data_IF_341598182480
#
_entry.id   IF_341598182480
#
_cell.length_a   1.000
_cell.length_b   1.000
_cell.length_c   1.000
_cell.angle_alpha   90.00
_cell.angle_beta   90.00
_cell.angle_gamma   90.00
#
_symmetry.space_group_name_H-M   'P 1'
#
loop_
_entity.id
_entity.type
_entity.pdbx_description
1 polymer ?
#
# COMPACT_ATOMS: atom_id res chain seq x y z
N UNK A 1 -35.59 -10.78 -45.74
CA UNK A 1 -36.04 -10.48 -43.98
C UNK A 1 -34.71 -9.03 -44.20
N UNK A 2 -35.15 -7.90 -44.19
CA UNK A 2 -34.40 -6.62 -44.04
C UNK A 2 -33.57 -6.38 -42.73
N UNK A 3 -32.27 -5.88 -42.56
CA UNK A 3 -32.01 -5.58 -41.12
C UNK A 3 -32.04 -4.54 -40.93
N UNK A 4 -32.43 -4.13 -39.71
CA UNK A 4 -32.61 -2.82 -39.11
C UNK A 4 -31.23 -1.92 -38.73
N UNK A 5 -30.78 -0.81 -38.94
CA UNK A 5 -29.54 -0.09 -38.41
C UNK A 5 -30.05 0.55 -36.99
N UNK A 6 -29.17 0.46 -36.54
CA UNK A 6 -29.29 1.15 -35.14
C UNK A 6 -29.43 3.06 -35.73
N UNK A 7 -30.39 3.25 -34.48
CA UNK A 7 -30.84 5.11 -34.40
C UNK A 7 -30.01 5.81 -33.79
N UNK A 8 -28.62 6.72 -33.83
CA UNK A 8 -28.10 7.48 -32.85
C UNK A 8 -28.63 8.53 -32.28
N UNK A 9 -29.16 8.67 -30.93
CA UNK A 9 -30.08 9.36 -30.51
C UNK A 9 -28.80 10.56 -30.06
N UNK A 10 -29.11 11.79 -30.74
CA UNK A 10 -28.38 12.87 -30.06
C UNK A 10 -29.11 13.58 -28.75
N UNK A 11 -28.13 13.56 -27.63
CA UNK A 11 -28.71 14.35 -26.78
C UNK A 11 -28.03 15.83 -26.55
N UNK A 12 -28.82 16.71 -26.76
CA UNK A 12 -28.69 18.44 -26.24
C UNK A 12 -28.44 18.75 -24.96
N UNK A 13 -27.24 18.76 -24.73
CA UNK A 13 -27.74 19.88 -22.88
C UNK A 13 -27.78 21.17 -23.02
N UNK A 14 -28.89 21.36 -22.86
CA UNK A 14 -29.40 23.44 -23.35
C UNK A 14 -28.52 23.59 -21.66
N UNK A 15 -27.79 24.22 -21.44
CA UNK A 15 -26.92 25.38 -20.95
C UNK A 15 -27.50 26.34 -20.31
N UNK A 16 -28.94 26.94 -19.62
CA UNK A 16 -29.40 28.16 -19.33
C UNK A 16 -29.49 28.33 -18.03
N UNK A 17 -28.32 28.97 -17.10
CA UNK A 17 -28.34 29.70 -15.87
C UNK A 17 -27.56 28.98 -15.18
N UNK A 18 -26.61 30.17 -15.20
CA UNK A 18 -25.46 30.62 -14.16
C UNK A 18 -25.19 32.41 -13.89
N UNK A 19 -25.39 33.25 -13.34
CA UNK A 19 -24.99 34.72 -12.95
C UNK A 19 -23.94 35.17 -13.31
N UNK A 20 -23.36 36.38 -14.35
CA UNK A 20 -21.96 36.88 -14.15
C UNK A 20 -22.20 37.55 -13.16
N UNK A 21 -21.58 37.70 -11.86
CA UNK A 21 -20.29 38.44 -11.71
C UNK A 21 -19.74 38.13 -10.60
N UNK A 22 -18.58 39.09 -11.19
CA UNK A 22 -17.47 39.32 -9.88
C UNK A 22 -16.06 39.73 -11.08
N UNK A 23 -15.87 41.12 -10.85
CA UNK A 23 -14.66 41.45 -11.56
C UNK A 23 -13.46 41.75 -10.95
N UNK A 24 -12.45 41.10 -11.44
CA UNK A 24 -11.09 41.10 -10.67
C UNK A 24 -10.79 42.00 -11.56
N UNK A 25 -10.10 43.86 -11.06
CA UNK A 25 -9.08 44.43 -11.87
C UNK A 25 -7.59 43.74 -11.46
N UNK A 26 -7.10 43.20 -12.80
CA UNK A 26 -5.47 43.22 -12.60
C UNK A 26 -5.05 44.32 -13.07
N UNK A 27 -3.81 45.14 -12.53
CA UNK A 27 -3.45 46.58 -12.70
C UNK A 27 -2.07 45.97 -12.62
N UNK A 28 -1.04 45.44 -13.90
CA UNK A 28 0.49 45.88 -13.78
C UNK A 28 1.10 46.51 -15.24
N UNK A 29 1.62 47.79 -14.06
CA UNK A 29 2.46 48.74 -15.44
C UNK A 29 3.72 48.30 -15.22
N UNK A 30 4.17 48.10 -16.53
CA UNK A 30 5.34 47.36 -16.50
C UNK A 30 6.71 48.60 -16.61
N UNK A 31 7.88 48.38 -15.89
CA UNK A 31 9.27 49.08 -16.48
C UNK A 31 10.03 48.17 -17.36
N UNK A 32 10.66 48.87 -18.43
CA UNK A 32 11.21 47.89 -19.68
C UNK A 32 12.62 48.55 -19.88
N UNK A 33 13.41 47.31 -20.25
CA UNK A 33 14.17 47.75 -21.40
C UNK A 33 15.85 47.56 -20.44
N UNK A 34 16.86 46.71 -20.59
CA UNK A 34 17.66 46.87 -22.50
C UNK A 34 18.85 45.93 -22.24
N UNK A 35 18.96 44.81 -23.27
CA UNK A 35 20.25 44.40 -23.93
C UNK A 35 20.49 43.70 -23.58
N UNK A 36 21.00 42.26 -24.76
CA UNK A 36 21.42 42.65 -25.83
C UNK A 36 22.38 41.43 -26.13
N UNK A 37 22.23 40.66 -27.61
CA UNK A 37 22.92 40.41 -28.54
C UNK A 37 22.87 38.30 -28.34
N UNK A 38 22.32 38.05 -29.42
CA UNK A 38 22.45 37.04 -30.45
C UNK A 38 23.40 35.55 -30.34
N UNK A 39 22.84 34.63 -30.19
CA UNK A 39 23.49 33.25 -31.14
C UNK A 39 22.37 32.27 -31.77
N UNK A 40 22.09 32.13 -32.51
CA UNK A 40 21.71 31.26 -33.71
C UNK A 40 21.84 30.16 -33.41
N UNK A 41 20.90 29.28 -32.77
CA UNK A 41 21.66 27.39 -33.00
C UNK A 41 19.69 27.15 -33.25
N UNK A 42 19.33 26.17 -34.85
CA UNK A 42 18.35 25.35 -35.24
C UNK A 42 18.21 24.34 -34.69
N UNK A 43 16.82 23.97 -34.59
CA UNK A 43 16.35 22.25 -32.86
C UNK A 43 15.17 22.86 -33.51
N UNK A 44 14.52 21.40 -33.97
CA UNK A 44 13.02 21.18 -34.12
C UNK A 44 12.34 20.56 -32.97
N UNK A 45 11.51 21.35 -33.13
CA UNK A 45 10.50 21.07 -31.52
C UNK A 45 9.19 20.05 -32.60
N UNK A 46 9.25 19.05 -31.76
CA UNK A 46 7.85 17.97 -32.14
C UNK A 46 6.85 18.77 -31.54
N UNK A 47 5.88 18.54 -32.37
CA UNK A 47 4.41 18.56 -31.66
C UNK A 47 3.85 17.42 -30.97
N UNK A 48 4.13 17.87 -29.94
CA UNK A 48 3.83 17.21 -28.84
C UNK A 48 1.86 17.55 -28.15
N UNK A 49 1.35 16.85 -28.82
CA UNK A 49 -0.22 17.02 -29.07
C UNK A 49 -1.02 16.48 -27.11
N UNK A 50 -1.09 17.14 -26.13
CA UNK A 50 -1.67 16.66 -25.05
C UNK A 50 -2.88 16.57 -24.96
N UNK A 51 -3.74 15.60 -24.69
CA UNK A 51 -4.77 15.51 -24.75
C UNK A 51 -5.44 15.90 -23.38
N UNK A 52 -6.54 16.39 -23.05
CA UNK A 52 -7.30 16.86 -21.73
C UNK A 52 -7.68 15.24 -20.86
N UNK A 53 -6.50 15.29 -19.76
CA UNK A 53 -7.26 13.86 -18.97
C UNK A 53 -8.71 14.74 -18.04
N UNK A 54 -9.95 14.51 -18.17
CA UNK A 54 -10.93 15.20 -17.28
C UNK A 54 -10.53 14.94 -15.61
N UNK A 55 -10.81 16.08 -15.16
CA UNK A 55 -11.20 16.00 -13.91
C UNK A 55 -11.75 15.50 -12.91
N UNK A 56 -11.61 14.18 -12.52
CA UNK A 56 -12.94 13.93 -11.37
C UNK A 56 -12.73 14.60 -10.13
N UNK A 57 -14.34 15.25 -10.02
CA UNK A 57 -14.13 15.75 -8.98
C UNK A 57 -14.58 14.78 -7.69
N UNK A 58 -13.80 15.26 -6.43
CA UNK A 58 -13.68 14.68 -5.30
C UNK A 58 -15.25 14.62 -4.53
N UNK A 59 -15.81 13.47 -5.14
CA UNK A 59 -17.59 13.65 -4.11
C UNK A 59 -17.08 13.54 -2.33
N UNK A 60 -17.36 14.44 -2.03
CA UNK A 60 -17.42 14.72 -0.62
C UNK A 60 -18.63 13.31 -0.14
N UNK A 61 -18.45 12.45 0.30
CA UNK A 61 -19.10 11.48 0.59
C UNK A 61 -19.38 11.55 2.45
N UNK A 62 -21.11 12.45 2.27
CA UNK A 62 -21.82 12.25 3.30
C UNK A 62 -22.18 11.24 3.85
N UNK A 63 -21.46 10.74 5.05
CA UNK A 63 -21.97 9.36 5.49
C UNK A 63 -22.93 9.93 6.66
N UNK A 64 -24.52 9.08 6.24
CA UNK A 64 -25.40 9.39 7.04
C UNK A 64 -25.39 8.47 7.93
N UNK A 65 -25.21 8.94 9.06
CA UNK A 65 -25.35 7.94 10.39
C UNK A 65 -27.28 8.16 10.89
N UNK A 66 -27.86 7.21 10.51
CA UNK A 66 -28.92 6.98 10.62
C UNK A 66 -29.37 6.65 12.15
N UNK A 67 -30.08 7.93 12.95
CA UNK A 67 -30.31 7.68 14.22
C UNK A 67 -31.22 6.69 14.38
N UNK A 68 -31.04 5.40 15.59
CA UNK A 68 -31.71 4.29 15.62
C UNK A 68 -31.73 4.72 16.91
N UNK A 69 -33.13 5.05 17.61
CA UNK A 69 -33.41 4.90 19.19
C UNK A 69 -32.61 4.02 20.30
N UNK A 70 -32.66 5.10 21.58
CA UNK A 70 -32.17 4.77 22.58
C UNK A 70 -33.14 4.09 23.40
N UNK A 71 -33.22 2.36 23.37
CA UNK A 71 -33.44 1.69 24.87
C UNK A 71 -32.77 1.60 25.77
N UNK A 72 -32.62 1.97 27.11
CA UNK A 72 -32.09 1.72 27.80
C UNK A 72 -32.43 0.03 28.35
N UNK A 73 -31.58 -0.72 28.30
CA UNK A 73 -31.74 -1.85 29.51
C UNK A 73 -30.65 -2.73 29.97
N UNK A 74 -29.59 -2.47 30.78
CA UNK A 74 -28.85 -3.05 32.05
C UNK A 74 -28.11 -3.87 31.39
N UNK A 75 -26.62 -4.18 32.10
CA UNK A 75 -26.30 -5.43 32.71
C UNK A 75 -25.43 -6.38 31.75
N UNK A 76 -24.66 -5.94 31.27
CA UNK A 76 -23.45 -6.89 30.54
C UNK A 76 -22.14 -7.24 30.93
N UNK A 77 -22.14 -8.34 32.02
CA UNK A 77 -20.91 -8.25 32.17
C UNK A 77 -19.43 -8.45 31.38
N UNK A 78 -18.30 -7.53 31.79
CA UNK A 78 -17.13 -7.41 31.31
C UNK A 78 -16.59 -9.06 30.81
N UNK A 79 -16.76 -9.53 29.66
CA UNK A 79 -16.09 -10.37 28.72
C UNK A 79 -14.60 -9.97 28.85
N UNK A 80 -13.83 -10.18 28.65
CA UNK A 80 -11.96 -9.96 28.13
C UNK A 80 -12.04 -10.04 26.64
N UNK A 81 -12.67 -9.46 25.87
CA UNK A 81 -13.55 -9.50 24.81
C UNK A 81 -12.31 -8.86 23.74
N UNK A 82 -11.67 -9.10 22.32
CA UNK A 82 -10.54 -9.02 21.32
C UNK A 82 -10.59 -7.30 21.45
N UNK A 83 -9.66 -6.86 21.48
CA UNK A 83 -9.57 -5.25 20.69
C UNK A 83 -9.38 -6.09 19.19
N UNK A 84 -10.43 -6.45 18.43
CA UNK A 84 -10.46 -6.55 17.12
C UNK A 84 -9.69 -5.53 16.01
N UNK A 85 -8.35 -5.37 16.34
CA UNK A 85 -7.89 -4.39 15.40
C UNK A 85 -7.69 -4.75 14.12
N UNK A 86 -8.53 -4.13 13.14
CA UNK A 86 -8.44 -4.13 11.82
C UNK A 86 -8.88 -5.73 11.33
N UNK A 87 -8.98 -5.95 9.68
CA UNK A 87 -8.90 -6.70 8.78
C UNK A 87 -8.15 -8.16 9.15
N UNK A 88 -7.89 -8.63 10.37
CA UNK A 88 -7.05 -8.85 11.23
C UNK A 88 -8.07 -10.41 11.87
N UNK A 89 -7.70 -11.83 11.71
CA UNK A 89 -8.13 -12.59 12.34
C UNK A 89 -7.42 -13.78 12.98
N UNK A 90 -7.40 -13.97 14.19
CA UNK A 90 -6.73 -15.01 14.47
C UNK A 90 -7.10 -16.80 14.26
N UNK A 91 -8.53 -16.75 14.02
CA UNK A 91 -9.30 -18.04 14.17
C UNK A 91 -9.94 -18.09 12.88
N UNK A 92 -9.55 -18.58 11.84
CA UNK A 92 -10.23 -18.76 10.84
C UNK A 92 -11.91 -19.15 10.56
N UNK A 93 -12.37 -19.95 11.25
CA UNK A 93 -13.92 -20.47 11.96
C UNK A 93 -14.57 -18.69 12.52
N UNK A 94 -13.99 -18.18 12.67
CA UNK A 94 -14.41 -16.85 13.36
C UNK A 94 -14.48 -16.12 11.90
N UNK A 95 -13.27 -15.90 11.46
CA UNK A 95 -13.24 -15.31 9.85
C UNK A 95 -14.50 -15.43 9.34
N UNK A 96 -14.44 -16.87 8.51
CA UNK A 96 -15.66 -17.20 7.71
C UNK A 96 -16.75 -16.54 8.20
N UNK A 97 -17.21 -17.16 9.64
CA UNK A 97 -18.46 -16.76 10.16
C UNK A 97 -18.99 -15.14 10.27
N UNK A 98 -18.13 -14.41 10.18
CA UNK A 98 -18.14 -13.12 10.56
C UNK A 98 -18.54 -12.67 8.81
N UNK A 99 -17.82 -12.81 7.62
CA UNK A 99 -18.36 -12.63 6.66
C UNK A 99 -18.99 -13.13 6.21
N UNK A 100 -19.57 -14.25 6.44
CA UNK A 100 -20.45 -15.20 6.03
C UNK A 100 -22.36 -14.19 6.72
N UNK A 101 -22.25 -13.54 8.26
CA UNK A 101 -22.94 -13.07 8.97
C UNK A 101 -23.38 -11.65 8.60
N UNK A 102 -22.29 -10.67 7.81
CA UNK A 102 -22.32 -9.17 7.35
C UNK A 102 -22.55 -9.25 5.92
N UNK A 103 -21.70 -10.38 5.26
CA UNK A 103 -21.83 -9.84 3.73
C UNK A 103 -23.02 -10.92 3.23
N UNK A 104 -23.84 -11.71 4.09
CA UNK A 104 -24.44 -12.67 3.59
C UNK A 104 -24.05 -13.81 3.21
N UNK A 105 -24.15 -15.13 2.91
CA UNK A 105 -23.93 -16.51 2.32
C UNK A 105 -23.21 -16.51 1.18
N UNK A 106 -22.97 -15.65 0.11
CA UNK A 106 -22.42 -15.90 -1.12
C UNK A 106 -21.18 -14.90 -1.27
N UNK A 107 -21.96 -13.85 -0.77
CA UNK A 107 -20.57 -12.42 -0.80
C UNK A 107 -19.37 -12.84 0.11
N UNK A 108 -20.14 -13.08 1.26
CA UNK A 108 -19.19 -13.97 2.78
C UNK A 108 -18.76 -14.48 2.63
N UNK A 109 -18.83 -15.68 1.74
CA UNK A 109 -17.85 -17.05 1.38
C UNK A 109 -17.02 -15.86 0.56
N UNK A 110 -17.38 -15.63 -0.61
CA UNK A 110 -15.98 -14.86 -1.71
C UNK A 110 -15.58 -14.29 -1.28
N UNK A 111 -15.59 -13.65 -0.36
CA UNK A 111 -14.47 -12.77 0.36
C UNK A 111 -13.68 -13.35 1.43
N UNK A 112 -14.46 -14.25 2.50
CA UNK A 112 -13.25 -14.71 3.18
C UNK A 112 -12.21 -16.07 2.43
N UNK A 113 -12.71 -16.52 1.19
CA UNK A 113 -11.82 -17.05 0.39
C UNK A 113 -10.45 -16.30 -0.12
N UNK A 114 -10.46 -15.06 -0.03
CA UNK A 114 -9.64 -14.18 -0.77
C UNK A 114 -8.70 -13.93 0.91
N UNK A 115 -9.35 -14.53 1.75
CA UNK A 115 -8.22 -14.28 3.03
C UNK A 115 -7.07 -14.71 3.04
N UNK A 116 -5.52 -13.76 3.04
CA UNK A 116 -4.52 -14.69 3.27
C UNK A 116 -3.43 -14.37 4.63
N UNK A 117 -2.32 -15.55 4.78
CA UNK A 117 -1.68 -16.10 6.18
C UNK A 117 -0.65 -14.73 5.78
N UNK A 118 -1.05 -13.80 7.00
CA UNK A 118 0.25 -13.13 7.20
C UNK A 118 0.64 -13.05 8.60
N UNK A 119 1.53 -12.10 8.59
CA UNK A 119 1.92 -12.04 10.18
C UNK A 119 1.91 -10.68 10.36
N UNK A 120 1.91 -10.17 11.70
CA UNK A 120 1.89 -8.83 12.84
C UNK A 120 3.34 -8.69 12.97
N UNK A 121 4.02 -7.85 12.83
CA UNK A 121 5.44 -7.90 13.12
C UNK A 121 5.02 -6.84 14.17
N UNK A 122 5.42 -7.72 15.58
CA UNK A 122 5.43 -7.08 17.17
C UNK A 122 6.99 -6.93 18.25
N UNK A 123 7.17 -6.46 17.88
CA UNK A 123 7.84 -6.31 19.63
C UNK A 123 8.00 -7.69 20.28
N UNK A 124 9.34 -8.05 20.72
CA UNK A 124 9.58 -9.37 22.08
C UNK A 124 9.24 -8.63 22.95
N UNK A 125 7.67 -9.18 23.57
CA UNK A 125 7.59 -8.97 25.34
C UNK A 125 7.37 -10.05 25.84
N UNK A 126 7.83 -10.35 27.30
CA UNK A 126 7.76 -11.30 28.17
C UNK A 126 8.70 -12.37 27.90
N UNK A 127 7.98 -13.46 27.83
CA UNK A 127 8.68 -14.79 27.27
C UNK A 127 8.65 -14.89 25.22
N UNK A 128 7.81 -14.39 24.98
CA UNK A 128 7.93 -14.13 23.27
C UNK A 128 9.22 -13.78 22.78
N UNK A 129 9.82 -14.46 22.09
CA UNK A 129 10.78 -14.17 21.37
C UNK A 129 10.97 -13.79 20.25
N UNK A 130 11.76 -13.13 19.29
CA UNK A 130 12.13 -12.79 18.05
C UNK A 130 12.00 -14.06 17.30
N UNK A 131 11.36 -13.97 15.93
CA UNK A 131 10.85 -15.02 15.28
C UNK A 131 12.82 -15.13 14.15
N UNK A 132 13.10 -16.38 14.64
CA UNK A 132 14.45 -16.34 13.62
C UNK A 132 14.98 -15.37 13.98
N UNK A 133 15.75 -14.84 12.08
CA UNK A 133 16.47 -13.72 12.12
C UNK A 133 15.47 -12.18 12.07
N UNK A 134 14.21 -12.57 12.02
CA UNK A 134 13.44 -11.27 11.50
C UNK A 134 13.94 -10.29 12.35
N UNK A 135 13.84 -9.10 11.80
CA UNK A 135 14.31 -7.62 12.68
C UNK A 135 13.43 -6.73 11.28
N UNK A 136 13.51 -5.52 12.35
CA UNK A 136 13.42 -3.98 11.42
C UNK A 136 14.94 -3.09 11.92
N UNK A 137 15.30 -2.46 10.88
CA UNK A 137 16.30 -1.78 10.90
C UNK A 137 17.84 -2.57 10.89
N UNK A 138 18.97 -2.44 11.36
CA UNK A 138 20.10 -2.91 11.47
C UNK A 138 20.88 -2.82 10.26
N UNK A 139 21.87 -4.10 10.72
CA UNK A 139 23.12 -4.10 9.20
C UNK A 139 22.04 -4.79 8.01
N UNK A 140 22.63 -4.96 7.05
CA UNK A 140 21.55 -5.82 6.40
C UNK A 140 23.00 -7.39 6.65
N UNK A 141 22.03 -8.61 6.38
CA UNK A 141 22.40 -9.83 5.99
C UNK A 141 22.79 -10.51 4.41
N UNK A 142 24.17 -9.96 4.07
CA UNK A 142 24.10 -9.98 3.17
C UNK A 142 25.17 -11.00 2.59
N UNK A 143 25.26 -11.98 0.99
CA UNK A 143 26.63 -12.76 1.22
C UNK A 143 27.95 -11.73 1.03
N UNK A 144 28.82 -12.14 1.41
CA UNK A 144 30.48 -11.10 1.56
C UNK A 144 30.40 -11.11 -0.52
N UNK A 145 30.08 -10.97 -1.40
CA UNK A 145 30.57 -10.71 -2.60
C UNK A 145 28.90 -10.12 -3.00
N UNK A 146 27.84 -10.02 -2.26
CA UNK A 146 26.43 -9.38 -2.84
C UNK A 146 26.80 -7.62 -2.31
N UNK A 147 26.83 -6.83 -3.34
CA UNK A 147 26.71 -5.78 -3.69
C UNK A 147 25.29 -4.77 -3.08
N UNK A 148 26.22 -3.67 -2.42
CA UNK A 148 25.22 -2.96 -1.97
C UNK A 148 24.05 -2.19 -2.95
N UNK A 149 22.47 -2.21 -2.49
CA UNK A 149 21.77 -1.65 -3.71
C UNK A 149 22.20 -0.42 -4.01
N UNK A 150 21.99 0.38 -4.59
CA UNK A 150 22.06 1.87 -4.92
C UNK A 150 21.14 2.12 -6.22
N UNK A 151 20.56 3.30 -5.97
CA UNK A 151 19.73 4.03 -7.29
C UNK A 151 20.94 5.68 -7.70
N UNK A 152 21.41 5.49 -8.88
CA UNK A 152 22.04 6.47 -9.20
C UNK A 152 23.20 6.67 -8.39
N UNK A 153 24.01 6.17 -8.23
CA UNK A 153 25.08 6.18 -7.25
C UNK A 153 24.85 6.70 -5.68
N UNK A 154 23.60 6.65 -5.00
CA UNK A 154 22.97 6.98 -4.04
C UNK A 154 22.89 4.98 -3.29
N UNK A 155 23.47 4.81 -2.34
CA UNK A 155 22.91 3.40 -1.46
C UNK A 155 21.69 3.55 -1.08
N UNK A 156 20.91 2.43 -0.77
CA UNK A 156 19.98 2.31 -0.82
C UNK A 156 19.64 1.96 1.07
N UNK A 157 18.66 2.36 2.24
CA UNK A 157 18.95 2.44 3.31
C UNK A 157 18.17 0.96 3.50
N UNK A 158 18.47 0.03 4.49
CA UNK A 158 17.91 -1.14 5.22
C UNK A 158 17.26 -1.09 5.98
N UNK A 159 15.75 -1.20 5.62
CA UNK A 159 14.29 -0.84 6.49
C UNK A 159 13.91 -2.40 6.88
N UNK A 160 14.35 -3.80 6.66
CA UNK A 160 13.65 -4.45 7.85
C UNK A 160 14.35 -6.20 7.06
N UNK A 161 15.03 -6.87 7.55
CA UNK A 161 15.20 -8.45 7.39
C UNK A 161 14.07 -9.28 7.70
N UNK A 162 13.50 -10.21 6.93
CA UNK A 162 12.47 -11.40 7.03
C UNK A 162 13.36 -13.04 7.00
N UNK A 163 13.62 -13.48 8.06
CA UNK A 163 13.81 -15.20 7.62
C UNK A 163 12.49 -15.75 7.55
N UNK A 164 12.72 -16.22 6.09
CA UNK A 164 11.64 -17.07 5.33
C UNK A 164 11.22 -18.32 6.06
N UNK A 165 12.65 -19.22 6.18
CA UNK A 165 12.71 -20.29 6.82
C UNK A 165 11.88 -20.32 8.06
N UNK A 166 12.00 -19.28 9.26
CA UNK A 166 11.07 -19.38 10.23
C UNK A 166 9.84 -19.18 10.31
N UNK A 167 9.44 -18.45 8.96
CA UNK A 167 8.22 -18.25 8.91
C UNK A 167 7.42 -19.40 7.88
N UNK A 168 8.00 -19.78 7.48
CA UNK A 168 7.58 -20.85 6.24
C UNK A 168 6.10 -22.06 7.27
N UNK A 169 6.27 -22.48 8.50
CA UNK A 169 5.37 -22.99 8.75
C UNK A 169 3.83 -22.10 9.37
N UNK A 170 3.69 -21.32 9.17
CA UNK A 170 2.23 -20.73 8.70
C UNK A 170 1.97 -20.45 7.42
N UNK A 171 3.22 -19.87 6.60
CA UNK A 171 2.93 -19.44 5.40
C UNK A 171 2.73 -20.63 4.36
N UNK A 172 3.26 -21.89 4.42
CA UNK A 172 3.85 -23.19 3.54
C UNK A 172 3.44 -22.56 2.01
N UNK A 173 2.63 -23.23 1.85
CA UNK A 173 3.32 -23.24 0.12
C UNK A 173 3.05 -21.51 -0.42
N UNK A 174 2.54 -20.63 0.26
CA UNK A 174 2.44 -19.04 -0.29
C UNK A 174 4.02 -18.43 -0.23
N UNK A 175 5.35 -18.75 0.17
CA UNK A 175 6.41 -18.60 0.51
C UNK A 175 6.79 -18.71 -0.84
N UNK A 176 8.11 -17.23 -1.57
CA UNK A 176 8.98 -17.86 -2.50
C UNK A 176 9.42 -18.52 -2.53
N UNK A 177 9.55 -18.97 -3.77
CA UNK A 177 10.43 -20.40 -4.27
C UNK A 177 12.13 -20.80 -3.42
N UNK A 178 12.65 -19.55 -3.29
CA UNK A 178 13.52 -19.43 -2.61
C UNK A 178 13.31 -18.58 -1.21
N UNK A 179 13.66 -19.91 -0.63
CA UNK A 179 13.73 -19.78 1.36
C UNK A 179 15.16 -19.44 1.41
N UNK A 180 15.26 -18.53 2.98
CA UNK A 180 16.51 -17.81 3.39
C UNK A 180 15.83 -16.53 4.07
N UNK A 181 16.94 -15.42 4.02
CA UNK A 181 16.79 -14.35 4.21
C UNK A 181 16.37 -13.50 3.05
N UNK A 182 14.89 -12.16 3.38
CA UNK A 182 14.98 -11.67 2.70
C UNK A 182 15.57 -10.12 3.21
N UNK A 183 15.89 -9.03 2.27
CA UNK A 183 16.90 -7.88 2.94
C UNK A 183 15.51 -7.01 2.26
N UNK A 184 14.98 -5.94 3.16
CA UNK A 184 14.28 -5.02 2.28
C UNK A 184 15.40 -3.26 2.48
N UNK A 185 15.05 -2.87 1.29
CA UNK A 185 15.73 -1.71 0.89
C UNK A 185 15.16 -0.68 0.15
N UNK A 186 15.06 0.27 1.02
CA UNK A 186 14.17 1.53 0.26
C UNK A 186 15.05 2.93 0.10
N UNK A 187 14.99 3.97 -0.82
CA UNK A 187 16.00 5.12 -0.84
C UNK A 187 15.48 6.11 -0.02
N UNK A 188 16.42 6.26 1.32
CA UNK A 188 15.69 6.83 2.12
C UNK A 188 17.28 7.29 2.91
N UNK A 189 18.19 8.05 2.34
CA UNK A 189 19.31 8.60 2.56
C UNK A 189 19.31 9.29 3.21
N UNK A 190 20.63 9.65 4.56
CA UNK A 190 20.82 11.06 5.51
C UNK A 190 21.41 12.06 4.88
N UNK A 191 20.57 12.08 3.71
CA UNK A 191 21.10 13.75 3.19
C UNK A 191 20.30 15.07 3.46
N UNK A 192 21.08 16.23 3.87
CA UNK A 192 20.71 17.14 3.39
C UNK A 192 19.36 17.37 2.52
N UNK A 193 17.96 17.74 2.98
CA UNK A 193 17.11 18.12 1.63
C UNK A 193 16.93 18.53 0.53
N UNK A 194 18.12 19.61 0.76
CA UNK A 194 18.28 20.46 -1.19
C UNK A 194 19.00 19.18 -1.97
N UNK A 195 19.69 18.52 -1.33
CA UNK A 195 20.05 17.13 -2.20
C UNK A 195 19.02 16.09 -2.43
N UNK A 196 18.44 15.52 -1.28
CA UNK A 196 17.56 14.59 -1.73
C UNK A 196 15.81 14.70 -2.26
N UNK A 197 15.84 16.31 -1.92
CA UNK A 197 14.48 16.85 -3.50
C UNK A 197 15.02 16.80 -4.92
N UNK A 198 16.13 16.37 -5.05
CA UNK A 198 16.58 16.19 -6.41
C UNK A 198 17.12 14.83 -6.79
N UNK A 199 16.64 13.72 -5.66
CA UNK A 199 16.62 12.27 -6.38
C UNK A 199 15.07 12.14 -7.18
N UNK A 200 15.56 11.18 -7.97
CA UNK A 200 14.10 11.08 -9.04
C UNK A 200 13.57 9.51 -8.39
N UNK A 201 12.72 10.48 -7.54
CA UNK A 201 11.76 8.99 -6.52
C UNK A 201 10.96 8.22 -7.50
N UNK A 202 10.65 8.77 -8.81
CA UNK A 202 9.53 8.06 -10.20
C UNK A 202 10.36 6.73 -10.97
N UNK A 203 11.92 6.82 -10.42
CA UNK A 203 12.80 6.17 -11.19
C UNK A 203 12.84 4.35 -10.72
N UNK A 204 12.76 3.51 -11.49
CA UNK A 204 13.04 1.58 -11.03
C UNK A 204 14.44 1.60 -10.80
N UNK A 205 14.08 1.67 -9.18
CA UNK A 205 15.44 1.74 -8.35
C UNK A 205 15.27 2.04 -6.97
N UNK A 206 14.43 2.85 -6.73
CA UNK A 206 13.96 3.17 -5.09
C UNK A 206 13.70 2.05 -3.98
N UNK A 207 13.82 1.07 -4.92
CA UNK A 207 13.26 -0.17 -3.99
C UNK A 207 14.11 -1.48 -4.13
N UNK A 208 14.70 -2.25 -3.29
CA UNK A 208 14.98 -3.16 -3.76
C UNK A 208 15.02 -5.00 -2.66
N UNK A 209 14.59 -5.59 -2.76
CA UNK A 209 14.60 -6.71 -2.06
C UNK A 209 15.35 -7.66 -2.51
N UNK A 210 16.27 -8.31 -1.68
CA UNK A 210 17.57 -9.05 -1.99
C UNK A 210 17.82 -10.29 -1.35
N UNK A 211 17.50 -11.56 -1.47
CA UNK A 211 17.46 -12.91 -0.73
C UNK A 211 18.99 -12.72 -0.24
N UNK A 212 19.15 -14.07 0.74
CA UNK A 212 20.33 -14.18 0.95
C UNK A 212 20.34 -15.96 1.65
N UNK A 213 21.20 -16.51 1.36
CA UNK A 213 21.56 -17.96 2.60
C UNK A 213 21.76 -17.29 4.02
N UNK A 214 21.09 -17.71 4.50
CA UNK A 214 21.23 -17.67 6.14
C UNK A 214 22.84 -18.40 6.91
N UNK A 215 22.85 -19.19 5.89
CA UNK A 215 24.42 -20.04 6.53
C UNK A 215 25.78 -19.39 5.64
N UNK A 216 25.40 -18.68 4.80
CA UNK A 216 26.54 -17.50 4.11
C UNK A 216 26.21 -15.83 4.25
N UNK A 217 25.40 -15.66 4.84
CA UNK A 217 25.11 -14.18 5.10
C UNK A 217 25.67 -13.80 6.07
N UNK A 218 26.64 -12.62 6.05
CA UNK A 218 26.99 -11.75 6.94
C UNK A 218 26.22 -10.57 7.33
N UNK A 219 26.79 -10.01 8.65
CA UNK A 219 26.21 -8.23 8.85
C UNK A 219 27.22 -7.29 7.98
N UNK A 220 26.31 -6.74 6.56
CA UNK A 220 27.07 -5.77 6.32
C UNK A 220 26.75 -4.61 6.77
N UNK A 221 27.19 -3.34 7.11
CA UNK A 221 26.96 -1.92 7.82
C UNK A 221 26.26 -1.48 6.12
N UNK A 222 25.52 -0.55 6.46
CA UNK A 222 25.11 0.75 5.51
C UNK A 222 26.53 1.29 4.52
N UNK A 223 26.94 1.78 4.04
CA UNK A 223 27.83 2.91 3.32
C UNK A 223 26.93 3.96 3.25
N UNK A 224 27.69 5.57 3.61
CA UNK A 224 27.00 6.42 3.73
C UNK A 224 26.68 7.43 2.13
N UNK A 225 25.87 7.75 1.67
CA UNK A 225 24.82 8.25 2.91
C UNK A 225 23.50 7.16 2.88
N UNK A 226 23.53 6.30 3.09
CA UNK A 226 22.11 5.84 3.51
C UNK A 226 21.93 5.52 4.70
N UNK A 227 21.09 5.44 5.06
CA UNK A 227 20.67 6.04 6.53
C UNK A 227 20.26 4.04 7.48
N UNK A 228 21.28 4.71 8.92
CA UNK A 228 21.28 3.20 9.51
C UNK A 228 20.42 3.59 10.65
N UNK A 229 19.35 2.81 10.68
CA UNK A 229 18.50 2.18 12.08
C UNK A 229 18.90 1.28 13.16
N UNK A 230 18.34 1.68 14.33
CA UNK A 230 19.09 0.60 15.25
C UNK A 230 18.39 -0.83 15.15
N UNK A 231 18.96 -1.59 15.27
CA UNK A 231 18.49 -3.25 15.06
C UNK A 231 17.32 -2.97 16.07
N UNK A 232 16.05 -3.58 15.54
CA UNK A 232 15.10 -4.09 16.90
C UNK A 232 14.57 -5.48 15.82
N UNK A 233 14.85 -6.57 16.91
CA UNK A 233 14.36 -8.19 16.55
C UNK A 233 12.90 -7.79 16.68
N UNK A 234 12.15 -8.36 15.80
CA UNK A 234 10.36 -8.82 15.58
C UNK A 234 9.90 -10.27 15.91
N UNK A 235 9.01 -10.26 16.81
CA UNK A 235 8.47 -11.77 16.80
C UNK A 235 7.09 -11.48 15.62
N UNK A 236 7.33 -12.25 14.94
CA UNK A 236 5.73 -12.51 13.72
C UNK A 236 4.71 -13.23 14.38
N UNK A 237 4.11 -12.28 14.85
CA UNK A 237 2.51 -13.25 15.13
C UNK A 237 1.65 -13.74 14.02
N UNK A 238 1.21 -14.89 14.07
CA UNK A 238 0.34 -15.61 12.74
C UNK A 238 -1.07 -14.73 12.93
N UNK A 239 -1.05 -14.04 11.60
CA UNK A 239 -2.44 -13.66 11.55
C UNK A 239 -3.09 -14.56 10.03
N UNK A 240 -4.75 -14.32 10.31
CA UNK A 240 -5.42 -14.32 8.86
C UNK A 240 -5.85 -12.92 8.55
N UNK A 241 -5.55 -12.16 7.71
CA UNK A 241 -6.04 -11.09 6.66
C UNK A 241 -6.80 -11.34 5.69
N UNK A 242 -7.88 -10.10 5.74
CA UNK A 242 -8.59 -9.80 4.85
C UNK A 242 -8.39 -9.03 3.57
N UNK A 243 -7.96 -8.58 2.35
CA UNK A 243 -8.26 -7.72 2.04
C UNK A 243 -8.94 -6.26 2.52
N UNK A 244 -8.39 -5.19 2.20
CA UNK A 244 -9.05 -3.73 2.34
C UNK A 244 -10.18 -3.54 1.57
N UNK A 245 -11.44 -3.39 1.74
CA UNK A 245 -11.82 -2.51 0.46
C UNK A 245 -11.50 -2.22 -0.73
N UNK A 246 -10.72 -1.40 -1.04
CA UNK A 246 -10.04 -0.62 -1.93
C UNK A 246 -8.86 -1.91 -2.71
N UNK A 247 -8.74 -2.70 -2.39
CA UNK A 247 -8.00 -4.01 -2.81
C UNK A 247 -9.17 -4.85 -3.39
N UNK A 248 -10.11 -5.19 -3.24
CA UNK A 248 -11.48 -5.58 -3.78
C UNK A 248 -12.32 -5.03 -5.23
N UNK A 249 -11.69 -5.85 -6.10
CA UNK A 249 -13.04 -5.80 -7.34
C UNK A 249 -13.93 -5.97 -7.38
N UNK A 250 -14.85 -5.52 -8.67
CA UNK A 250 -16.57 -5.85 -8.74
C UNK A 250 -16.59 -7.39 -9.29
N UNK A 251 -15.46 -8.37 -9.91
CA UNK A 251 -15.72 -9.38 -10.51
C UNK A 251 -15.28 -9.89 -9.05
N UNK A 252 -14.85 -9.73 -7.49
CA UNK A 252 -14.30 -10.67 -6.75
C UNK A 252 -15.47 -11.08 -5.76
N UNK A 253 -16.30 -10.29 -5.59
CA UNK A 253 -17.80 -10.80 -4.71
C UNK A 253 -18.65 -10.44 -5.19
N UNK A 254 -19.84 -10.96 -5.15
CA UNK A 254 -21.23 -10.99 -5.68
C UNK A 254 -21.69 -9.37 -4.89
N UNK A 255 -22.30 -8.76 -5.25
CA UNK A 255 -23.22 -7.46 -4.63
C UNK A 255 -24.33 -6.94 -5.41
N UNK A 256 -25.40 -6.42 -4.60
CA UNK A 256 -26.75 -5.68 -5.48
C UNK A 256 -26.24 -4.31 -5.56
N UNK A 257 -26.24 -4.76 -7.17
CA UNK A 257 -26.09 -2.89 -7.75
C UNK A 257 -26.82 -2.00 -7.87
N UNK A 258 -28.09 -2.60 -6.92
CA UNK A 258 -28.82 -1.47 -6.84
C UNK A 258 -28.64 -0.82 -5.13
N UNK A 259 -28.04 -1.60 -4.69
CA UNK A 259 -27.93 -1.14 -3.10
C UNK A 259 -25.56 -0.46 -3.59
N UNK A 260 -25.12 -0.91 -3.97
CA UNK A 260 -23.80 -0.75 -4.01
C UNK A 260 -23.35 -0.59 -4.81
N UNK A 261 -22.60 0.67 -5.17
CA UNK A 261 -22.50 1.06 -6.56
C UNK A 261 -20.67 0.46 -7.25
N UNK A 262 -20.25 -0.51 -6.28
CA UNK A 262 -18.86 -2.04 -6.39
C UNK A 262 -19.03 -2.77 -5.60
N UNK A 263 -18.04 -3.76 -5.65
CA UNK A 263 -18.34 -4.18 -4.44
C UNK A 263 -17.36 -3.78 -3.02
N UNK A 264 -15.75 -2.84 -3.50
CA UNK A 264 -15.57 -1.80 -2.20
C UNK A 264 -16.41 -1.33 -1.85
N UNK A 265 -17.63 -0.97 -2.19
CA UNK A 265 -18.51 -0.26 -1.60
C UNK A 265 -19.48 -1.08 -0.49
N UNK A 266 -19.57 -1.86 -0.89
CA UNK A 266 -20.20 -3.48 -0.23
C UNK A 266 -19.52 -3.96 1.09
N UNK A 267 -18.03 -3.65 0.63
CA UNK A 267 -17.35 -4.38 1.96
C UNK A 267 -17.18 -2.89 2.70
N UNK A 268 -17.04 -1.42 2.29
CA UNK A 268 -17.09 -0.38 3.36
C UNK A 268 -18.26 -0.62 4.15
N UNK A 269 -19.30 -0.41 3.61
CA UNK A 269 -20.63 -0.69 4.09
C UNK A 269 -20.57 -1.46 5.41
N UNK A 270 -20.68 -2.46 4.91
CA UNK A 270 -21.19 -3.92 6.42
C UNK A 270 -19.34 -4.42 6.90
N UNK A 271 -18.50 -4.04 6.19
CA UNK A 271 -17.59 -4.31 6.89
C UNK A 271 -16.80 -3.21 8.11
N UNK A 272 -16.86 -1.89 7.84
CA UNK A 272 -16.52 -0.39 7.82
C UNK A 272 -16.33 -0.11 9.23
N UNK A 273 -16.72 -0.77 10.34
CA UNK A 273 -16.68 -1.00 11.75
C UNK A 273 -15.16 -2.15 12.03
N UNK A 274 -15.03 -2.83 11.47
CA UNK A 274 -13.56 -3.91 11.47
C UNK A 274 -12.88 -3.42 10.49
N UNK A 275 -12.92 -2.65 9.22
CA UNK A 275 -12.10 -2.06 8.53
C UNK A 275 -11.61 -0.81 9.79
N UNK A 276 -10.98 -0.96 10.32
CA UNK A 276 -10.07 0.02 11.23
C UNK A 276 -8.51 0.37 10.71
N UNK A 277 -8.91 1.62 10.17
CA UNK A 277 -7.41 1.86 10.06
C UNK A 277 -6.13 1.57 11.26
N UNK A 278 -5.59 -0.01 10.51
CA UNK A 278 -4.41 -0.26 11.19
C UNK A 278 -3.21 -0.12 10.46
N UNK A 279 -3.08 0.95 9.78
CA UNK A 279 -2.07 1.37 9.34
C UNK A 279 -0.77 2.12 9.90
N UNK A 280 -1.03 1.53 11.42
CA UNK A 280 0.35 2.07 12.55
C UNK A 280 1.04 0.71 13.04
N UNK A 281 0.41 -0.54 12.05
CA UNK A 281 1.35 -1.51 12.40
C UNK A 281 2.11 -1.68 11.11
N UNK A 282 3.40 -3.03 11.42
CA UNK A 282 4.64 -3.37 10.71
C UNK A 282 3.65 -4.45 10.67
N UNK A 283 3.55 -5.17 9.24
CA UNK A 283 3.12 -6.69 8.30
C UNK A 283 4.23 -7.06 7.57
N UNK A 284 3.80 -8.14 7.44
CA UNK A 284 4.73 -9.39 6.34
C UNK A 284 3.66 -10.09 5.87
N UNK A 285 3.78 -10.03 4.64
CA UNK A 285 2.95 -11.58 3.90
C UNK A 285 1.48 -10.67 3.87
N UNK A 286 0.70 -11.88 3.40
CA UNK A 286 -1.18 -11.67 4.19
C UNK A 286 -1.51 -10.36 3.00
N UNK A 287 -2.75 -9.66 3.50
CA UNK A 287 -3.00 -8.74 2.75
C UNK A 287 -2.32 -7.08 3.37
N UNK A 288 -1.58 -6.24 2.48
CA UNK A 288 -1.49 -5.12 3.57
C UNK A 288 -2.79 -4.56 4.25
N UNK A 289 -2.66 -3.76 5.14
CA UNK A 289 -3.48 -2.87 5.43
C UNK A 289 -3.88 -1.47 4.73
N UNK A 290 -4.91 -1.04 4.89
CA UNK A 290 -4.69 0.50 3.64
C UNK A 290 -5.24 1.60 5.34
N UNK A 291 -5.58 2.70 4.58
CA UNK A 291 -6.15 4.01 5.29
C UNK A 291 -5.95 4.85 4.81
N UNK A 292 -5.77 5.14 3.62
CA UNK A 292 -5.88 6.17 2.60
C UNK A 292 -7.01 6.44 1.62
N UNK A 293 -7.72 5.42 1.35
CA UNK A 293 -8.31 5.30 0.29
C UNK A 293 -8.33 4.74 -0.77
N UNK A 294 -6.64 4.57 -0.80
CA UNK A 294 -5.66 3.81 -2.15
C UNK A 294 -5.75 2.84 -2.12
N UNK A 295 -5.70 1.99 -3.34
CA UNK A 295 -5.31 0.26 -3.70
C UNK A 295 -3.82 0.02 -3.07
N UNK A 296 -3.20 -0.61 -2.45
CA UNK A 296 -1.81 -0.60 -2.64
C UNK A 296 -1.61 -1.87 -3.33
N UNK A 297 -2.52 -3.39 -3.69
CA UNK A 297 -2.02 -4.77 -4.52
C UNK A 297 -2.45 -4.44 -5.78
N UNK A 298 -1.42 -3.33 -6.26
CA UNK A 298 -1.92 -3.31 -7.83
C UNK A 298 -2.02 -4.73 -8.75
N UNK A 299 -2.64 -5.04 -9.30
CA UNK A 299 -3.66 -6.08 -10.20
C UNK A 299 -3.17 -6.34 -11.38
N UNK A 300 -2.70 -7.41 -12.11
CA UNK A 300 -1.99 -7.55 -13.25
C UNK A 300 -3.10 -9.33 -14.02
N UNK A 301 -2.77 -9.75 -14.65
CA UNK A 301 -3.50 -10.97 -15.52
C UNK A 301 -3.37 -12.43 -14.51
N UNK A 302 -2.22 -12.11 -13.60
CA UNK A 302 -2.17 -13.71 -12.77
C UNK A 302 -2.89 -13.21 -11.16
N UNK A 303 -3.52 -11.87 -10.79
CA UNK A 303 -4.39 -11.44 -9.88
C UNK A 303 -4.02 -10.18 -9.20
N UNK A 304 -3.73 -9.97 -7.73
CA UNK A 304 -3.78 -8.76 -6.91
C UNK A 304 -1.45 -9.82 -6.53
N UNK A 305 -1.07 -8.44 -6.64
CA UNK A 305 0.68 -8.47 -6.29
C UNK A 305 -0.10 -9.13 -4.48
N UNK A 306 1.45 -9.74 -4.60
CA UNK A 306 1.87 -9.91 -3.38
C UNK A 306 2.43 -8.95 -2.27
N UNK A 307 1.80 -8.86 -1.22
CA UNK A 307 2.55 -8.10 -0.32
C UNK A 307 3.49 -8.82 0.72
N UNK A 308 4.63 -8.12 0.60
CA UNK A 308 5.86 -8.73 1.37
C UNK A 308 5.93 -7.94 2.48
N UNK A 309 5.96 -6.40 2.71
CA UNK A 309 6.52 -5.61 4.03
C UNK A 309 4.97 -4.44 3.91
N UNK A 310 5.14 -4.44 5.15
CA UNK A 310 4.56 -2.94 5.15
C UNK A 310 5.36 -2.49 6.55
N UNK A 311 5.40 -1.19 6.23
CA UNK A 311 6.37 -0.65 7.47
C UNK A 311 5.80 0.43 8.27
N UNK A 312 5.11 0.74 9.01
CA UNK A 312 4.15 1.86 9.65
C UNK A 312 4.90 2.47 10.28
N UNK A 313 4.51 3.87 10.55
CA UNK A 313 5.71 5.12 11.04
C UNK A 313 6.28 4.26 12.60
N UNK A 314 7.15 4.82 12.73
CA UNK A 314 7.55 4.13 14.26
C UNK A 314 8.65 5.02 14.71
N UNK A 315 8.40 6.40 15.71
CA UNK A 315 9.13 7.20 16.29
C UNK A 315 10.58 6.27 16.66
N UNK A 316 10.35 5.20 17.25
CA UNK A 316 11.92 4.76 18.23
C UNK A 316 12.76 4.49 17.25
N UNK A 317 12.21 3.71 15.62
CA UNK A 317 12.86 3.53 14.51
C UNK A 317 13.17 4.90 13.76
N UNK A 318 12.76 5.91 14.37
CA UNK A 318 12.63 7.50 13.18
C UNK A 318 12.36 7.07 12.24
N UNK A 319 11.82 6.09 12.12
CA UNK A 319 10.51 6.13 10.82
C UNK A 319 9.28 7.30 10.62
N UNK A 320 9.36 8.25 9.45
CA UNK A 320 7.84 8.55 9.36
C UNK A 320 8.01 9.17 7.59
N UNK A 321 6.74 8.78 7.12
CA UNK A 321 6.36 8.17 5.69
C UNK A 321 5.66 9.62 5.21
N UNK A 322 6.06 10.84 5.71
CA UNK A 322 5.17 11.77 4.78
C UNK A 322 4.05 12.28 6.32
N UNK A 323 2.51 12.40 5.57
CA UNK A 323 1.78 12.68 7.02
C UNK A 323 1.27 11.26 7.16
N UNK A 324 1.44 11.13 8.30
CA UNK A 324 0.86 10.11 9.02
C UNK A 324 1.20 8.76 8.08
N UNK A 325 2.10 8.51 7.17
CA UNK A 325 2.28 7.61 5.88
C UNK A 325 2.55 5.82 6.21
N UNK A 326 2.69 5.40 5.46
CA UNK A 326 2.91 3.53 5.45
C UNK A 326 3.90 3.20 4.23
N UNK A 327 4.88 2.92 4.59
CA UNK A 327 6.05 2.06 3.43
C UNK A 327 5.08 1.13 3.01
N UNK A 328 4.98 0.12 1.59
CA UNK A 328 4.45 -1.07 1.35
C UNK A 328 5.80 -1.70 0.26
N UNK A 329 5.67 -2.80 0.58
CA UNK A 329 6.67 -3.44 -0.78
C UNK A 329 5.44 -4.84 -0.98
N UNK A 330 5.65 -4.44 -2.23
CA UNK A 330 4.31 -5.71 -3.07
C UNK A 330 5.36 -6.28 -4.28
N UNK A 331 4.94 -7.59 -4.65
CA UNK A 331 5.41 -7.95 -5.97
C UNK A 331 4.65 -8.83 -6.78
N UNK A 332 4.56 -8.98 -8.03
CA UNK A 332 4.08 -9.72 -9.06
C UNK A 332 3.28 -11.04 -8.65
N UNK A 333 2.39 -11.69 -8.42
CA UNK A 333 2.60 -13.27 -7.77
C UNK A 333 3.25 -14.10 -8.67
N UNK A 334 3.62 -13.92 -10.08
CA UNK A 334 4.18 -14.39 -11.18
C UNK A 334 5.55 -14.29 -10.74
N UNK A 335 6.05 -13.80 -10.27
CA UNK A 335 7.25 -12.66 -10.13
C UNK A 335 7.65 -13.26 -9.13
N UNK A 336 7.11 -13.38 -7.97
CA UNK A 336 7.34 -14.23 -6.68
C UNK A 336 7.48 -15.95 -6.78
N UNK A 337 6.55 -15.98 -7.39
CA UNK A 337 6.85 -17.93 -7.49
C UNK A 337 8.62 -17.94 -8.68
N UNK A 338 8.30 -17.59 -9.38
CA UNK A 338 9.91 -17.49 -10.08
C UNK A 338 11.29 -17.25 -9.33
N UNK A 339 10.81 -16.34 -8.30
CA UNK A 339 12.16 -16.03 -7.51
C UNK A 339 12.95 -14.91 -7.95
N UNK A 340 12.03 -13.82 -8.60
CA UNK A 340 12.63 -12.69 -9.31
C UNK A 340 12.14 -11.68 -8.30
N UNK A 341 12.71 -11.55 -7.39
CA UNK A 341 12.47 -10.45 -6.72
C UNK A 341 13.15 -8.67 -7.18
N UNK A 342 14.09 -9.12 -8.06
CA UNK A 342 14.15 -7.60 -8.50
C UNK A 342 12.19 -6.67 -9.17
N UNK A 343 11.98 -7.84 -9.14
CA UNK A 343 10.15 -7.31 -9.66
C UNK A 343 9.22 -6.39 -8.34
N UNK A 344 9.95 -6.67 -7.35
CA UNK A 344 9.67 -6.16 -6.05
C UNK A 344 9.35 -4.57 -6.40
N UNK A 345 8.20 -3.59 -5.96
CA UNK A 345 7.91 -2.48 -5.82
C UNK A 345 7.94 -1.91 -4.11
N UNK A 346 8.14 -0.68 -4.39
CA UNK A 346 7.47 -0.07 -3.44
C UNK A 346 6.83 1.33 -3.61
N UNK A 347 5.81 1.46 -2.33
CA UNK A 347 5.18 2.78 -2.24
C UNK A 347 4.91 2.94 -0.75
N UNK A 348 4.90 4.49 -1.00
CA UNK A 348 4.52 5.14 -0.04
C UNK A 348 3.39 6.12 0.32
N UNK A 349 2.51 5.58 0.72
CA UNK A 349 1.12 6.17 0.86
C UNK A 349 0.62 7.14 2.29
N UNK A 350 0.39 8.46 2.06
CA UNK A 350 0.24 9.37 3.20
C UNK A 350 -1.09 10.26 2.66
N UNK A 351 -1.47 10.83 4.03
CA UNK A 351 -2.43 11.98 3.92
C UNK A 351 -1.96 13.54 3.01
#
# INVERSE_FOLDING_TARGET
MPRTKPRRVRYMLDLRGVPQDTRFRSSIRGCSRQGGLASQRSGRCAHVRLWPVPLMSVLDVRVRRGARGAGETQGGQDRPGLRRSGMQFYDPASLSRVCTERLGEKAGRQFAAMARRGFQLVRPAGSIQATGQCRLGGPALLEPETCWPEQSGVPLSLHAVLDTDALATWLGNELPTQRGLLNFFYLDPDLPYEEYRQLDMSESGVCRVIPADPARAVETTAPEPARSYPAMPVHAAEVTMLPDCWDVEDEDVEFDRVQHWGAASLILDEMGDIDGNTAGTHCAFGWPDTSYTLKVSSRDADGPAVHLLQLAEDTELGWGWGDAGTLYFTIPAKALAAGDLGQAVAQVLCC
#
